data_IF_398513952966
#
_entry.id   IF_398513952966
#
_cell.length_a   1.000
_cell.length_b   1.000
_cell.length_c   1.000
_cell.angle_alpha   90.00
_cell.angle_beta   90.00
_cell.angle_gamma   90.00
#
_symmetry.space_group_name_H-M   'P 1'
#
loop_
_entity.id
_entity.type
_entity.pdbx_description
1 polymer ?
#
# COMPACT_ATOMS: atom_id res chain seq x y z
N UNK A 1 -2.45 -16.73 -19.91
CA UNK A 1 -3.34 -15.72 -19.28
C UNK A 1 -2.99 -15.22 -18.35
N UNK A 2 -2.02 -14.93 -17.11
CA UNK A 2 -2.87 -14.55 -15.79
C UNK A 2 -2.29 -13.24 -15.35
N UNK A 3 -2.04 -12.67 -16.43
CA UNK A 3 -2.05 -11.00 -16.22
C UNK A 3 -3.32 -10.60 -15.68
N UNK A 4 -5.04 -10.93 -15.80
CA UNK A 4 -5.96 -10.85 -15.53
C UNK A 4 -6.68 -10.36 -14.12
N UNK A 5 -6.14 -11.02 -12.93
CA UNK A 5 -6.43 -11.60 -11.35
C UNK A 5 -5.62 -10.72 -10.62
N UNK A 6 -4.15 -9.82 -10.24
CA UNK A 6 -3.66 -9.44 -9.77
C UNK A 6 -4.25 -8.42 -9.16
N UNK A 7 -4.93 -7.16 -9.87
CA UNK A 7 -5.06 -5.82 -9.05
C UNK A 7 -6.37 -5.89 -8.75
N UNK A 8 -7.14 -6.59 -9.35
CA UNK A 8 -8.42 -7.00 -9.33
C UNK A 8 -8.83 -7.84 -8.14
N UNK A 9 -7.75 -9.03 -8.13
CA UNK A 9 -7.81 -9.44 -6.41
C UNK A 9 -7.22 -8.96 -5.31
N UNK A 10 -6.59 -7.75 -5.74
CA UNK A 10 -6.12 -6.60 -4.48
C UNK A 10 -7.83 -6.33 -3.69
N UNK A 11 -8.04 -5.74 -5.13
CA UNK A 11 -9.70 -5.02 -4.88
C UNK A 11 -10.46 -5.37 -4.17
N UNK A 12 -10.56 -7.06 -4.54
CA UNK A 12 -11.21 -8.24 -3.49
C UNK A 12 -11.38 -8.40 -2.71
N UNK A 13 -9.77 -8.78 -2.23
CA UNK A 13 -9.38 -9.02 -1.02
C UNK A 13 -9.15 -7.48 -0.20
N UNK A 14 -9.25 -6.57 -0.55
CA UNK A 14 -9.71 -5.11 0.48
C UNK A 14 -11.32 -4.88 1.23
N UNK A 15 -12.40 -5.30 -0.23
CA UNK A 15 -13.45 -5.36 0.28
C UNK A 15 -13.67 -6.14 1.14
N UNK A 16 -13.40 -7.69 1.11
CA UNK A 16 -13.61 -8.82 2.03
C UNK A 16 -12.67 -8.68 3.55
N UNK A 17 -11.58 -7.74 3.52
CA UNK A 17 -11.09 -7.43 4.87
C UNK A 17 -12.03 -6.50 5.72
N UNK A 18 -12.87 -5.57 4.78
CA UNK A 18 -13.73 -4.86 5.46
C UNK A 18 -15.31 -5.75 5.58
N UNK A 19 -15.56 -6.49 5.06
CA UNK A 19 -16.48 -7.12 5.46
C UNK A 19 -16.34 -8.23 6.61
N UNK A 20 -15.14 -8.97 6.91
CA UNK A 20 -15.35 -9.64 7.75
C UNK A 20 -14.67 -9.49 9.03
N UNK A 21 -14.63 -10.23 10.09
CA UNK A 21 -13.85 -10.08 11.35
C UNK A 21 -12.09 -10.38 11.87
N UNK A 22 -11.89 -10.92 10.40
CA UNK A 22 -10.49 -11.29 10.44
C UNK A 22 -9.38 -11.08 11.55
N UNK A 23 -9.38 -9.51 11.75
CA UNK A 23 -8.56 -8.90 12.82
C UNK A 23 -8.97 -9.15 14.43
N UNK A 24 -10.57 -9.45 14.45
CA UNK A 24 -11.27 -9.42 15.93
C UNK A 24 -10.29 -10.64 16.68
N UNK A 25 -10.29 -11.72 14.76
CA UNK A 25 -10.12 -12.93 15.98
C UNK A 25 -8.61 -13.23 16.01
N UNK A 26 -7.66 -12.42 15.06
CA UNK A 26 -6.04 -12.60 14.55
C UNK A 26 -5.30 -11.05 14.76
N UNK A 27 -5.49 -10.36 15.54
CA UNK A 27 -5.54 -9.09 15.64
C UNK A 27 -4.00 -8.28 15.36
N UNK A 28 -3.20 -9.65 15.51
CA UNK A 28 -1.80 -9.37 15.12
C UNK A 28 -1.08 -10.02 13.70
N UNK A 29 -2.52 -10.46 13.16
CA UNK A 29 -1.64 -10.47 11.65
C UNK A 29 -1.71 -9.21 10.69
N UNK A 30 -0.86 -9.07 9.67
CA UNK A 30 -0.76 -7.63 8.90
C UNK A 30 -0.80 -8.38 7.36
N UNK A 31 -1.52 -7.41 6.93
CA UNK A 31 -1.34 -7.62 5.44
C UNK A 31 -1.00 -6.83 4.36
N UNK A 32 0.36 -6.59 3.53
CA UNK A 32 0.15 -6.24 2.77
C UNK A 32 -0.70 -6.38 1.12
N UNK A 33 -1.01 -5.23 0.93
CA UNK A 33 -1.90 -5.07 -0.42
C UNK A 33 -1.23 -4.82 -1.40
N UNK A 34 -0.60 -5.56 -2.76
CA UNK A 34 0.36 -5.13 -3.31
C UNK A 34 -0.53 -4.49 -4.75
N UNK A 35 0.21 -3.79 -5.41
CA UNK A 35 -0.09 -3.06 -6.86
C UNK A 35 -0.86 -1.73 -6.21
N UNK A 36 -0.59 -0.93 -4.89
CA UNK A 36 -1.03 0.50 -4.70
C UNK A 36 -2.80 0.17 -3.90
N UNK A 37 -2.78 -1.01 -3.66
CA UNK A 37 -4.10 -1.71 -3.08
C UNK A 37 -5.32 -1.81 -4.65
N UNK A 38 -4.75 -1.74 -5.58
CA UNK A 38 -5.70 -1.96 -6.83
C UNK A 38 -6.50 -0.77 -7.32
N UNK A 39 -7.90 -0.84 -7.15
CA UNK A 39 -8.62 0.14 -7.21
C UNK A 39 -9.44 0.74 -5.81
N UNK A 40 -8.53 0.30 -5.03
CA UNK A 40 -8.72 0.44 -3.85
C UNK A 40 -8.92 1.88 -3.14
N UNK A 41 -7.66 2.74 -3.63
CA UNK A 41 -7.30 3.91 -3.33
C UNK A 41 -8.52 4.84 -3.89
N UNK A 42 -9.27 4.49 -5.22
CA UNK A 42 -9.64 5.26 -6.17
C UNK A 42 -11.58 5.25 -5.60
N UNK A 43 -11.57 3.90 -4.89
CA UNK A 43 -12.97 4.14 -4.60
C UNK A 43 -12.96 4.08 -2.83
N UNK A 44 -12.67 4.59 -2.64
CA UNK A 44 -12.21 4.87 -0.64
C UNK A 44 -13.11 5.37 -0.28
N UNK A 45 -13.64 6.33 -0.97
CA UNK A 45 -15.09 7.07 -0.21
C UNK A 45 -16.09 5.80 -0.33
N UNK A 46 -16.53 4.51 -1.42
CA UNK A 46 -17.44 3.69 -1.45
C UNK A 46 -17.18 2.73 0.06
N UNK A 47 -15.45 2.68 -0.02
CA UNK A 47 -15.76 1.62 1.22
C UNK A 47 -15.48 2.11 2.50
N UNK A 48 -15.40 3.59 2.62
CA UNK A 48 -15.84 3.96 3.95
C UNK A 48 -17.28 3.87 4.14
N UNK A 49 -18.37 4.18 3.08
CA UNK A 49 -19.61 3.98 3.29
C UNK A 49 -19.82 3.07 3.44
N UNK A 50 -19.43 1.66 2.95
CA UNK A 50 -19.37 0.23 2.77
C UNK A 50 -19.29 -0.63 4.00
N UNK A 51 -18.59 0.19 5.25
CA UNK A 51 -17.72 -0.27 6.60
C UNK A 51 -19.24 0.71 7.63
N UNK A 52 -19.39 1.76 7.14
CA UNK A 52 -20.66 2.60 7.69
C UNK A 52 -22.05 1.40 7.63
N UNK A 53 -22.52 1.31 6.39
CA UNK A 53 -23.71 0.41 6.04
C UNK A 53 -23.85 -1.02 7.08
N UNK A 54 -22.82 -1.82 6.99
CA UNK A 54 -22.26 -2.55 7.62
C UNK A 54 -22.50 -2.75 8.86
N UNK A 55 -22.18 -1.60 9.54
CA UNK A 55 -22.28 -0.72 11.03
C UNK A 55 -20.72 -1.39 11.47
N UNK A 56 -19.70 -1.26 10.67
CA UNK A 56 -17.99 -1.50 11.38
C UNK A 56 -17.65 -0.07 11.70
N UNK A 57 -16.53 -0.54 12.62
CA UNK A 57 -15.70 0.96 13.01
C UNK A 57 -15.35 1.90 11.53
N UNK A 58 -14.36 2.67 12.25
CA UNK A 58 -14.23 3.58 10.64
C UNK A 58 -12.89 2.89 10.47
N UNK A 59 -12.66 2.78 9.26
CA UNK A 59 -11.44 2.30 8.35
C UNK A 59 -10.10 2.19 9.22
N UNK A 60 -9.79 3.34 9.40
CA UNK A 60 -8.46 3.51 10.83
C UNK A 60 -8.48 2.78 11.90
N UNK A 61 -9.89 2.20 12.37
CA UNK A 61 -9.97 1.97 13.46
C UNK A 61 -10.20 -0.05 13.42
N UNK A 62 -10.59 -0.31 12.49
CA UNK A 62 -11.42 -1.27 12.01
C UNK A 62 -9.93 -2.15 11.35
N UNK A 63 -9.58 -1.31 10.13
CA UNK A 63 -8.32 -2.18 9.13
C UNK A 63 -6.99 -1.52 9.18
N UNK A 64 -6.57 -0.21 9.44
CA UNK A 64 -5.36 -0.28 9.04
C UNK A 64 -4.54 0.11 9.98
N UNK A 65 -4.88 -0.43 11.40
CA UNK A 65 -4.19 -1.48 12.30
C UNK A 65 -3.35 -2.60 11.49
N UNK A 66 -3.76 -3.30 10.52
CA UNK A 66 -3.21 -4.36 10.00
C UNK A 66 -3.08 -4.38 8.38
N UNK A 67 -3.73 -3.24 7.51
CA UNK A 67 -3.33 -3.57 6.09
C UNK A 67 -2.66 -2.24 5.68
N UNK A 68 -2.04 -2.51 5.00
CA UNK A 68 -0.83 -1.80 4.43
C UNK A 68 -0.79 -1.86 2.74
N UNK A 69 -0.30 -0.54 2.40
CA UNK A 69 -0.48 -0.95 0.77
C UNK A 69 0.79 -0.46 0.32
N UNK A 70 1.07 -1.19 -0.56
CA UNK A 70 2.60 -0.40 -1.56
C UNK A 70 2.74 0.19 -2.46
N UNK A 71 3.84 0.41 -2.72
CA UNK A 71 4.06 1.81 -4.15
C UNK A 71 3.98 1.13 -5.21
N UNK A 72 3.72 -0.11 -5.70
CA UNK A 72 3.85 -0.78 -7.13
C UNK A 72 3.03 -0.01 -7.81
N UNK A 73 2.93 1.36 -7.99
CA UNK A 73 1.99 1.66 -8.84
C UNK A 73 2.72 2.96 -10.32
N UNK A 74 2.82 2.67 -11.34
CA UNK A 74 3.39 2.85 -12.36
C UNK A 74 3.62 4.33 -12.94
N UNK A 75 3.04 5.02 -12.35
CA UNK A 75 3.03 6.64 -12.65
C UNK A 75 2.26 7.40 -11.51
N UNK A 76 2.92 8.65 -11.63
CA UNK A 76 2.81 9.84 -10.97
C UNK A 76 1.19 10.14 -10.34
N UNK A 77 0.08 10.13 -10.83
CA UNK A 77 -1.03 10.26 -10.27
C UNK A 77 -1.83 9.19 -9.45
N UNK A 78 -1.08 8.26 -9.78
CA UNK A 78 -1.47 6.61 -9.22
C UNK A 78 -1.02 7.16 -7.77
N UNK A 79 0.22 7.28 -7.71
CA UNK A 79 0.83 7.72 -6.59
C UNK A 79 0.46 8.79 -5.50
N UNK A 80 0.22 10.10 -6.05
CA UNK A 80 -0.70 11.33 -5.47
C UNK A 80 -1.56 10.75 -5.04
N UNK A 81 -3.15 9.85 -5.52
CA UNK A 81 -3.96 9.20 -5.12
C UNK A 81 -3.66 8.49 -3.96
N UNK A 82 -3.08 7.91 -3.92
CA UNK A 82 -2.17 6.48 -3.13
C UNK A 82 -2.11 7.15 -1.85
N UNK A 83 -1.09 8.24 -1.70
CA UNK A 83 -0.88 8.63 -0.81
C UNK A 83 -1.65 10.41 -0.03
N UNK A 84 -2.57 10.65 -1.46
CA UNK A 84 -3.93 11.25 -0.16
C UNK A 84 -4.81 11.13 0.18
N UNK A 85 -4.96 9.63 -0.15
CA UNK A 85 -5.92 8.96 0.80
C UNK A 85 -6.03 7.79 1.92
N UNK A 86 -4.93 7.06 1.34
CA UNK A 86 -4.22 6.53 2.04
C UNK A 86 -3.75 6.98 3.50
N UNK A 87 -3.69 6.89 4.47
CA UNK A 87 -2.56 7.25 5.56
C UNK A 87 -1.27 6.76 5.24
N UNK A 88 -0.47 7.93 5.41
CA UNK A 88 0.75 7.60 5.10
C UNK A 88 1.76 6.27 6.05
N UNK A 89 1.19 6.33 6.97
CA UNK A 89 1.97 5.13 7.98
C UNK A 89 1.36 3.97 7.60
N UNK A 90 0.24 3.78 6.79
CA UNK A 90 -0.34 2.31 6.07
C UNK A 90 0.58 2.47 4.44
N UNK A 91 1.55 3.27 4.11
CA UNK A 91 2.22 3.35 2.93
C UNK A 91 3.54 2.54 2.72
N UNK A 92 3.91 1.50 2.15
CA UNK A 92 5.28 1.21 2.02
C UNK A 92 5.79 1.24 0.24
N UNK A 93 7.20 1.35 0.52
CA UNK A 93 7.78 1.34 -0.77
C UNK A 93 8.37 0.02 -0.72
N UNK A 94 7.87 -0.21 -2.39
CA UNK A 94 8.30 -1.51 -3.35
C UNK A 94 8.20 -1.31 -4.66
N UNK A 95 9.26 -1.64 -5.71
CA UNK A 95 8.66 -1.28 -6.88
C UNK A 95 8.75 -2.69 -8.02
N UNK A 96 8.39 -3.47 -7.19
CA UNK A 96 8.16 -5.01 -7.74
C UNK A 96 9.10 -5.19 -9.24
N UNK A 97 10.47 -4.74 -9.18
CA UNK A 97 11.31 -4.73 -9.86
C UNK A 97 11.81 -5.81 -10.55
N UNK A 98 11.20 -7.18 -10.51
CA UNK A 98 12.09 -8.32 -10.90
C UNK A 98 10.63 -8.91 -11.93
N UNK A 99 9.27 -8.76 -11.46
CA UNK A 99 8.00 -8.93 -11.63
C UNK A 99 7.13 -8.65 -12.68
N UNK A 100 7.21 -7.16 -12.98
CA UNK A 100 6.18 -6.93 -13.81
C UNK A 100 6.14 -6.18 -15.00
N UNK A 101 5.76 -5.25 -15.28
CA UNK A 101 6.07 -4.88 -16.32
C UNK A 101 7.38 -3.99 -16.52
N UNK A 102 8.54 -4.42 -17.67
CA UNK A 102 9.44 -4.08 -18.07
C UNK A 102 9.50 -3.10 -19.35
N UNK A 103 10.80 -2.32 -19.20
CA UNK A 103 10.69 -1.27 -20.19
C UNK A 103 11.11 -0.18 -19.97
N UNK A 104 11.17 0.94 -20.71
CA UNK A 104 11.23 2.31 -20.79
C UNK A 104 10.18 2.63 -20.96
N UNK A 105 8.93 3.46 -20.33
CA UNK A 105 8.03 3.69 -20.44
C UNK A 105 8.42 5.03 -21.50
N UNK A 106 7.52 5.35 -22.27
CA UNK A 106 8.33 6.34 -23.49
C UNK A 106 7.85 7.33 -23.32
N UNK A 107 6.24 7.79 -22.18
CA UNK A 107 5.94 8.92 -21.72
C UNK A 107 6.66 9.70 -21.19
N UNK A 108 8.12 9.11 -20.26
CA UNK A 108 8.97 9.45 -18.76
C UNK A 108 9.90 9.23 -19.22
N UNK A 109 10.44 8.21 -20.16
CA UNK A 109 11.38 8.21 -20.24
C UNK A 109 12.76 6.85 -19.46
N UNK A 110 12.09 6.91 -18.28
CA UNK A 110 12.02 5.82 -17.14
C UNK A 110 11.35 4.53 -17.10
N UNK A 111 12.39 3.62 -16.72
CA UNK A 111 12.06 2.19 -16.20
C UNK A 111 10.49 2.38 -15.42
N UNK A 112 9.16 1.46 -16.05
CA UNK A 112 7.94 1.54 -15.77
C UNK A 112 8.44 1.16 -14.06
N UNK A 113 9.12 0.13 -13.34
CA UNK A 113 9.56 -0.41 -12.17
C UNK A 113 9.93 0.35 -11.31
N UNK A 114 10.31 1.87 -12.06
CA UNK A 114 11.31 2.97 -10.70
C UNK A 114 10.14 3.95 -10.05
N UNK A 115 9.79 2.75 -9.45
CA UNK A 115 8.41 3.64 -8.34
C UNK A 115 9.06 4.68 -7.26
N UNK A 116 10.38 4.75 -7.40
CA UNK A 116 11.10 5.36 -6.03
C UNK A 116 10.94 7.13 -6.64
N UNK A 117 10.88 7.37 -8.17
CA UNK A 117 10.81 8.78 -8.28
C UNK A 117 9.38 9.46 -7.99
N UNK A 118 8.39 8.20 -8.17
CA UNK A 118 7.15 9.18 -7.83
C UNK A 118 7.13 9.58 -6.66
N UNK A 119 7.33 8.47 -5.58
CA UNK A 119 7.44 8.97 -4.32
C UNK A 119 8.14 10.38 -4.02
N UNK A 120 10.04 10.22 -4.51
CA UNK A 120 10.33 11.47 -4.25
C UNK A 120 9.86 12.70 -5.28
N UNK A 121 8.69 12.34 -6.09
CA UNK A 121 8.27 13.86 -6.44
C UNK A 121 6.91 13.84 -6.03
N UNK A 122 5.96 13.53 -5.31
CA UNK A 122 4.72 13.25 -4.38
C UNK A 122 4.78 14.57 -3.45
N UNK A 123 3.66 15.31 -2.94
CA UNK A 123 3.67 16.22 -2.47
C UNK A 123 3.63 15.78 -0.40
N UNK A 124 4.88 15.42 -0.09
CA UNK A 124 5.38 14.75 1.10
C UNK A 124 6.22 15.24 1.55
N UNK A 125 6.11 15.23 2.93
CA UNK A 125 7.37 16.09 3.85
C UNK A 125 8.62 15.16 3.89
N UNK A 126 9.75 15.27 4.29
CA UNK A 126 10.88 14.33 4.58
C UNK A 126 10.54 13.21 5.27
N UNK A 127 9.82 13.64 6.21
CA UNK A 127 9.45 12.51 7.49
C UNK A 127 8.35 11.44 6.64
N UNK A 128 7.59 11.90 5.73
CA UNK A 128 6.75 11.10 5.54
C UNK A 128 7.23 10.36 4.49
N UNK A 129 8.22 10.66 3.70
CA UNK A 129 9.09 10.11 2.76
C UNK A 129 10.03 8.49 3.58
N UNK A 130 10.16 9.43 4.59
CA UNK A 130 11.35 8.28 5.27
C UNK A 130 10.15 7.00 5.72
N UNK A 131 9.14 7.73 5.99
CA UNK A 131 8.42 7.03 6.69
C UNK A 131 7.80 5.32 5.61
N UNK A 132 8.07 5.88 4.56
CA UNK A 132 7.23 4.98 3.10
C UNK A 132 8.42 4.29 2.96
N UNK A 133 9.56 4.78 2.98
CA UNK A 133 10.82 4.29 2.35
C UNK A 133 11.42 2.88 3.17
N UNK A 134 11.13 3.26 5.00
CA UNK A 134 11.85 2.83 5.93
C UNK A 134 10.88 2.40 6.78
N UNK A 135 10.28 3.63 7.47
CA UNK A 135 9.72 3.19 8.96
C UNK A 135 8.49 2.27 8.95
N UNK A 136 8.22 2.37 7.74
CA UNK A 136 6.37 1.65 7.63
C UNK A 136 7.17 -0.11 7.77
N UNK A 137 8.11 -0.43 6.59
CA UNK A 137 8.55 -1.85 6.64
C UNK A 137 8.94 -1.87 7.94
N UNK A 138 9.77 -1.45 8.61
CA UNK A 138 10.24 -1.65 10.48
C UNK A 138 9.12 -1.79 11.19
N UNK A 139 7.58 -1.31 10.89
CA UNK A 139 6.85 -1.17 11.89
C UNK A 139 5.92 -2.81 11.24
N UNK A 140 6.13 -3.05 10.13
CA UNK A 140 4.93 -4.20 9.54
C UNK A 140 5.99 -5.47 9.86
N UNK A 141 7.46 -5.41 9.57
CA UNK A 141 8.69 -6.34 9.81
C UNK A 141 9.25 -6.83 10.98
N UNK A 142 8.79 -6.75 12.14
CA UNK A 142 9.28 -6.51 13.77
C UNK A 142 10.86 -7.35 13.65
N UNK A 143 11.11 -8.54 12.49
CA UNK A 143 12.05 -9.03 12.72
C UNK A 143 13.53 -8.73 11.57
N UNK A 144 12.69 -8.10 10.86
CA UNK A 144 13.54 -7.22 9.91
C UNK A 144 14.27 -6.18 10.61
N UNK A 145 13.06 -5.16 11.37
CA UNK A 145 13.61 -3.88 12.62
C UNK A 145 14.86 -4.58 13.50
N UNK A 146 14.31 -5.67 14.36
CA UNK A 146 15.57 -6.14 15.35
C UNK A 146 16.94 -6.23 14.50
N UNK A 147 17.02 -7.13 13.08
CA UNK A 147 17.84 -7.24 12.43
C UNK A 147 18.58 -5.96 12.03
N UNK A 148 18.28 -5.32 11.60
CA UNK A 148 18.95 -4.06 11.17
C UNK A 148 19.32 -3.26 12.58
N UNK A 149 18.68 -3.16 14.01
CA UNK A 149 19.00 -2.69 14.86
C UNK A 149 20.81 -3.52 15.29
N UNK A 150 20.33 -4.59 15.81
CA UNK A 150 21.76 -5.86 15.58
C UNK A 150 22.94 -5.10 14.55
N UNK A 151 22.46 -4.41 13.65
CA UNK A 151 23.81 -3.88 12.87
C UNK A 151 23.95 -2.45 12.90
N UNK A 152 23.68 -2.22 13.94
CA UNK A 152 23.59 -0.39 14.37
C UNK A 152 22.78 0.63 13.25
N UNK A 153 21.82 -0.19 12.65
CA UNK A 153 21.04 0.78 11.38
C UNK A 153 19.66 0.57 11.79
#
# INVERSE_FOLDING_TARGET
MLFRSYINADTTAFMQLIQGDLFTDFPTLRFVIPHGGGAAPYHWGRYRGLAQELKKPLLKDHLLKNVFFDTCVYHQPGIDLLTRVVPVDNVLFASEMIGAVKGIDPDTGFNFDDTKRYIEAAALTDAERHQIFEGNARRVYPRLDAALKARGR
#
